data_IF_406314004257
#
_entry.id   IF_406314004257
#
_cell.length_a   1.000
_cell.length_b   1.000
_cell.length_c   1.000
_cell.angle_alpha   90.00
_cell.angle_beta   90.00
_cell.angle_gamma   90.00
#
_symmetry.space_group_name_H-M   'P 1'
#
loop_
_entity.id
_entity.type
_entity.pdbx_description
1 polymer ?
#
# COMPACT_ATOMS: atom_id res chain seq x y z
N UNK A 1 3.80 -1.21 -12.96
CA UNK A 1 3.03 -0.85 -14.34
C UNK A 1 1.81 -0.50 -13.59
N UNK A 2 0.66 0.32 -14.41
CA UNK A 2 -0.64 0.45 -13.91
C UNK A 2 -1.68 0.05 -15.20
N UNK A 3 -2.20 -0.89 -14.36
CA UNK A 3 -3.80 -0.86 -15.28
C UNK A 3 -4.76 -0.46 -15.00
N UNK A 4 -5.12 0.96 -14.69
CA UNK A 4 -6.31 1.66 -14.17
C UNK A 4 -7.79 1.22 -14.86
N UNK A 5 -7.49 0.63 -16.32
CA UNK A 5 -8.77 0.21 -16.60
C UNK A 5 -9.86 -0.96 -15.91
N UNK A 6 -8.67 -1.94 -15.27
CA UNK A 6 -8.94 -3.24 -14.30
C UNK A 6 -8.51 -2.80 -12.64
N UNK A 7 -8.86 -1.41 -12.61
CA UNK A 7 -8.42 -1.21 -11.07
C UNK A 7 -7.45 -1.03 -10.64
N UNK A 8 -6.30 -1.83 -10.69
CA UNK A 8 -5.01 -1.61 -10.43
C UNK A 8 -4.33 -0.15 -10.44
N UNK A 9 -3.90 0.41 -9.43
CA UNK A 9 -3.47 1.67 -9.61
C UNK A 9 -2.30 1.83 -9.12
N UNK A 10 -1.82 0.59 -8.90
CA UNK A 10 -0.09 0.71 -8.87
C UNK A 10 0.45 -0.39 -7.71
N UNK A 11 2.07 -0.36 -7.40
CA UNK A 11 2.55 -1.52 -6.52
C UNK A 11 3.55 -1.40 -5.90
N UNK A 12 4.08 -1.67 -4.93
CA UNK A 12 5.68 -2.42 -4.91
C UNK A 12 6.06 -3.35 -4.57
N UNK A 13 7.09 -3.80 -4.85
CA UNK A 13 7.81 -5.25 -4.87
C UNK A 13 9.10 -4.95 -3.64
N UNK A 14 8.94 -5.55 -2.67
CA UNK A 14 10.45 -5.46 -1.94
C UNK A 14 10.80 -6.99 -1.57
N UNK A 15 11.94 -7.22 -1.49
CA UNK A 15 12.87 -8.40 -1.13
C UNK A 15 13.62 -8.45 0.27
N UNK A 16 13.60 -9.79 0.88
CA UNK A 16 14.76 -10.02 1.91
C UNK A 16 15.47 -11.12 1.55
N UNK A 17 16.66 -11.31 1.99
CA UNK A 17 17.17 -12.29 1.73
C UNK A 17 17.08 -13.27 3.00
N UNK A 18 17.19 -13.25 3.71
CA UNK A 18 17.16 -13.66 5.00
C UNK A 18 16.05 -13.85 5.98
N UNK A 19 14.88 -14.93 5.82
CA UNK A 19 15.04 -15.80 4.99
C UNK A 19 14.95 -15.47 3.79
N UNK A 20 14.70 -15.79 2.53
CA UNK A 20 14.40 -15.60 1.20
C UNK A 20 13.13 -15.31 0.82
N UNK A 21 12.25 -13.87 0.64
CA UNK A 21 11.03 -13.34 0.81
C UNK A 21 10.90 -12.47 0.01
N UNK A 22 9.93 -12.51 -0.79
CA UNK A 22 8.75 -11.63 -1.80
C UNK A 22 7.67 -10.78 -0.69
N UNK A 23 7.93 -9.43 -0.69
CA UNK A 23 6.57 -9.16 -0.34
C UNK A 23 5.72 -8.01 -1.59
N UNK A 24 5.05 -8.31 -1.79
CA UNK A 24 4.41 -7.21 -3.00
C UNK A 24 3.04 -6.38 -2.20
N UNK A 25 3.13 -5.47 -2.31
CA UNK A 25 2.03 -5.03 -1.95
C UNK A 25 1.46 -3.85 -3.08
N UNK A 26 -0.04 -4.23 -3.57
CA UNK A 26 -0.80 -3.58 -4.11
C UNK A 26 -2.02 -2.84 -3.99
N UNK A 27 -2.03 -1.38 -5.01
CA UNK A 27 -3.29 -0.64 -4.10
C UNK A 27 -4.36 -1.10 -6.04
N UNK A 28 -5.38 -0.85 -5.46
CA UNK A 28 -6.85 -1.49 -6.00
C UNK A 28 -8.09 0.03 -5.84
N UNK A 29 -8.96 -0.35 -6.39
CA UNK A 29 -10.13 1.33 -6.48
C UNK A 29 -11.17 0.43 -6.02
N UNK A 30 -10.72 -1.06 -5.84
CA UNK A 30 -12.43 -1.56 -5.34
C UNK A 30 -11.73 -3.30 -4.79
N UNK A 31 -12.53 -3.75 -4.11
CA UNK A 31 -12.12 -5.45 -4.02
C UNK A 31 -12.96 -5.99 -5.04
N UNK A 32 -14.09 -5.61 -5.47
CA UNK A 32 -14.50 -6.04 -6.84
C UNK A 32 -13.61 -6.19 -8.22
N UNK A 33 -12.53 -4.65 -7.93
CA UNK A 33 -11.52 -5.16 -9.43
C UNK A 33 -10.65 -5.80 -8.62
N UNK A 34 -10.53 -6.13 -7.73
CA UNK A 34 -8.85 -7.36 -7.59
C UNK A 34 -9.67 -8.36 -7.44
N UNK A 35 -10.70 -8.62 -6.84
CA UNK A 35 -11.52 -10.14 -6.92
C UNK A 35 -11.84 -10.29 -8.68
N UNK A 36 -11.97 -9.71 -9.16
CA UNK A 36 -12.64 -10.14 -10.91
C UNK A 36 -10.94 -10.20 -11.57
N UNK A 37 -9.91 -9.86 -10.81
CA UNK A 37 -8.05 -9.32 -11.58
C UNK A 37 -8.06 -10.94 -11.24
N UNK A 38 -8.16 -11.66 -9.68
CA UNK A 38 -7.78 -12.28 -9.04
C UNK A 38 -7.97 -13.74 -9.91
N UNK A 39 -9.59 -13.44 -10.59
CA UNK A 39 -10.66 -14.66 -10.96
C UNK A 39 -10.37 -15.08 -11.99
N UNK A 40 -10.15 -13.93 -12.92
CA UNK A 40 -9.80 -14.16 -14.60
C UNK A 40 -9.30 -14.87 -15.02
N UNK A 41 -9.78 -15.95 -15.83
CA UNK A 41 -9.09 -17.32 -16.13
C UNK A 41 -8.33 -16.63 -17.35
N UNK A 42 -8.40 -14.78 -17.88
CA UNK A 42 -8.40 -14.70 -19.55
C UNK A 42 -6.47 -14.15 -18.77
N UNK A 43 -6.20 -13.53 -17.38
CA UNK A 43 -5.45 -13.25 -16.43
C UNK A 43 -4.34 -14.06 -17.09
N UNK A 44 -2.34 -13.96 -16.84
CA UNK A 44 -1.62 -14.89 -16.80
C UNK A 44 -1.50 -15.10 -15.03
N UNK A 45 -1.09 -14.18 -14.41
CA UNK A 45 -0.95 -14.62 -13.16
C UNK A 45 -2.06 -15.82 -12.77
N UNK A 46 -3.22 -16.68 -12.84
CA UNK A 46 -3.98 -17.07 -12.52
C UNK A 46 -3.56 -18.50 -12.64
N UNK A 47 -2.84 -18.81 -14.01
CA UNK A 47 -1.88 -19.80 -14.73
C UNK A 47 -0.96 -20.22 -13.44
N UNK A 48 0.21 -18.83 -13.59
CA UNK A 48 1.51 -18.78 -12.94
C UNK A 48 0.82 -19.52 -11.49
N UNK A 49 -0.39 -19.05 -10.61
CA UNK A 49 -0.50 -19.07 -9.36
C UNK A 49 -0.44 -20.72 -9.19
N UNK A 50 -1.49 -21.38 -10.37
CA UNK A 50 -1.84 -22.78 -10.25
C UNK A 50 -0.49 -23.57 -10.45
N UNK A 51 0.47 -22.99 -11.29
CA UNK A 51 1.58 -23.61 -11.68
C UNK A 51 2.60 -23.60 -10.63
N UNK A 52 2.56 -22.33 -9.72
CA UNK A 52 3.34 -22.34 -8.62
C UNK A 52 2.78 -23.52 -7.29
N UNK A 53 1.02 -23.50 -7.37
CA UNK A 53 0.80 -24.18 -6.18
C UNK A 53 0.80 -25.70 -6.62
N UNK A 54 0.84 -26.26 -7.14
CA UNK A 54 1.69 -27.75 -7.87
C UNK A 54 2.92 -27.91 -7.47
N UNK A 55 3.89 -26.54 -7.78
CA UNK A 55 5.18 -26.65 -7.30
C UNK A 55 5.71 -27.28 -6.10
N UNK A 56 5.35 -26.23 -4.94
CA UNK A 56 5.69 -25.85 -3.66
C UNK A 56 5.46 -26.95 -2.54
N UNK A 57 4.71 -28.06 -3.31
CA UNK A 57 4.10 -29.31 -2.39
C UNK A 57 3.34 -28.86 -1.01
N UNK A 58 3.80 -29.54 0.32
CA UNK A 58 3.36 -29.69 1.79
C UNK A 58 3.80 -29.57 2.37
N UNK A 59 5.35 -30.00 2.37
CA UNK A 59 6.65 -30.19 3.39
C UNK A 59 6.93 -28.94 3.92
N UNK A 60 6.15 -27.39 3.52
CA UNK A 60 6.62 -26.34 4.57
C UNK A 60 7.69 -25.67 3.92
N UNK A 61 8.39 -25.87 2.58
CA UNK A 61 9.41 -25.58 2.50
C UNK A 61 9.68 -24.16 1.92
N UNK A 62 8.50 -23.79 1.19
CA UNK A 62 7.23 -22.35 0.87
C UNK A 62 6.10 -22.31 1.36
N UNK A 63 6.59 -20.93 1.94
CA UNK A 63 5.19 -20.68 2.38
C UNK A 63 4.36 -19.33 1.54
N UNK A 64 3.16 -19.11 1.71
CA UNK A 64 2.51 -17.62 0.77
C UNK A 64 1.33 -17.41 2.34
N UNK A 65 1.77 -15.87 2.09
CA UNK A 65 0.66 -15.64 2.95
C UNK A 65 0.03 -14.17 2.23
N UNK A 66 -1.24 -14.17 2.20
CA UNK A 66 -2.25 -12.90 1.79
C UNK A 66 -3.36 -12.08 2.68
N UNK A 67 -3.07 -10.87 2.40
CA UNK A 67 -3.78 -9.89 3.53
C UNK A 67 -4.42 -9.08 2.80
N UNK A 68 -5.97 -8.71 2.64
CA UNK A 68 -6.80 -7.29 2.05
C UNK A 68 -6.95 -6.51 2.82
N UNK A 69 -6.75 -5.22 2.67
CA UNK A 69 -7.68 -4.34 3.62
C UNK A 69 -8.33 -3.68 2.85
N UNK A 70 -9.78 -3.34 3.68
CA UNK A 70 -10.56 -2.60 2.62
C UNK A 70 -10.79 -1.23 3.57
N UNK A 71 -10.09 -0.04 2.98
CA UNK A 71 -9.61 1.16 3.36
C UNK A 71 -10.77 2.51 2.94
N UNK A 72 -11.47 2.74 3.84
CA UNK A 72 -12.41 3.65 3.64
C UNK A 72 -11.78 4.87 3.72
N UNK A 73 -12.52 6.42 3.65
CA UNK A 73 -12.16 7.57 3.87
C UNK A 73 -12.07 8.38 5.22
N UNK A 74 -10.70 8.91 5.61
CA UNK A 74 -10.27 8.75 7.27
C UNK A 74 -10.32 7.59 7.92
N UNK A 75 -9.72 6.38 7.09
CA UNK A 75 -9.28 5.38 7.95
C UNK A 75 -7.80 5.22 7.52
N UNK A 76 -7.12 6.18 6.62
CA UNK A 76 -5.64 6.28 6.32
C UNK A 76 -5.08 7.87 6.19
N UNK A 77 -3.83 7.83 6.70
CA UNK A 77 -3.41 9.13 6.23
C UNK A 77 -1.60 8.93 6.22
N UNK A 78 -1.17 9.44 5.62
CA UNK A 78 -0.05 8.98 4.47
C UNK A 78 1.06 10.44 4.29
N UNK A 79 2.40 10.41 4.71
CA UNK A 79 3.17 11.56 4.59
C UNK A 79 4.63 11.28 4.34
N UNK A 80 4.78 11.99 3.03
CA UNK A 80 5.91 12.00 2.39
C UNK A 80 6.89 13.17 2.45
N UNK A 81 8.18 12.55 3.12
CA UNK A 81 9.30 14.05 3.12
C UNK A 81 10.64 13.56 2.55
N UNK A 82 10.72 14.33 1.66
CA UNK A 82 11.94 14.70 0.97
C UNK A 82 12.39 13.08 0.15
N UNK A 83 10.89 12.91 -0.72
CA UNK A 83 11.35 11.47 -1.05
C UNK A 83 10.07 11.70 -2.56
N UNK A 84 10.66 10.81 -4.19
CA UNK A 84 9.41 10.81 -4.71
C UNK A 84 8.56 10.41 -4.85
N UNK A 85 7.56 10.75 -5.12
CA UNK A 85 5.95 9.62 -5.23
C UNK A 85 6.43 7.99 -5.52
N UNK A 86 5.47 7.36 -3.98
CA UNK A 86 6.38 5.92 -3.56
C UNK A 86 4.94 5.90 -3.21
N UNK A 87 4.77 3.98 -3.65
CA UNK A 87 3.61 3.12 -2.92
C UNK A 87 2.21 4.36 -3.26
N UNK A 88 1.57 4.35 -2.31
CA UNK A 88 -0.04 4.76 -2.12
C UNK A 88 -0.09 6.37 -3.17
N UNK A 89 1.05 7.38 -3.01
CA UNK A 89 1.14 8.71 -3.48
C UNK A 89 1.50 8.20 -4.96
N UNK A 90 2.53 7.34 -5.30
CA UNK A 90 2.60 6.87 -6.85
C UNK A 90 1.06 6.28 -7.28
N UNK A 91 0.01 5.44 -6.66
CA UNK A 91 -0.91 5.00 -7.02
C UNK A 91 -2.53 6.09 -6.96
N UNK A 92 -2.04 7.10 -6.14
CA UNK A 92 -3.18 8.66 -6.29
C UNK A 92 -2.77 9.41 -6.20
N UNK A 93 -3.99 10.30 -5.57
CA UNK A 93 -3.52 11.85 -6.01
C UNK A 93 -2.72 12.24 -4.91
N UNK A 94 -1.65 12.93 -4.80
CA UNK A 94 -0.66 13.51 -4.17
C UNK A 94 -0.59 14.65 -3.54
N UNK A 95 -1.05 15.35 -2.70
CA UNK A 95 -1.19 16.48 -2.09
C UNK A 95 -0.39 17.36 -0.88
N UNK A 96 0.48 18.81 -0.90
CA UNK A 96 1.43 19.34 -0.42
C UNK A 96 0.28 19.33 0.97
N UNK A 97 1.45 19.08 2.13
CA UNK A 97 1.45 18.89 3.41
C UNK A 97 1.65 20.07 4.01
N UNK A 98 0.10 21.38 3.81
CA UNK A 98 0.19 22.78 4.60
C UNK A 98 -1.20 22.65 5.23
N UNK A 99 -1.04 24.12 6.36
CA UNK A 99 -2.18 24.35 7.07
C UNK A 99 -3.00 22.61 7.61
N UNK A 100 -4.32 22.52 7.53
CA UNK A 100 -5.06 21.82 7.67
C UNK A 100 -4.23 20.45 7.45
N UNK A 101 -3.41 20.03 6.84
CA UNK A 101 -2.73 18.72 6.66
C UNK A 101 -1.67 18.34 7.67
N UNK A 102 -1.11 19.04 8.31
CA UNK A 102 0.12 19.25 8.94
C UNK A 102 0.03 17.87 9.99
N UNK A 103 -0.60 17.63 10.51
CA UNK A 103 -0.47 16.61 11.48
C UNK A 103 -1.43 15.65 11.27
N UNK A 104 -1.04 14.18 11.31
CA UNK A 104 -1.66 12.81 11.36
C UNK A 104 -3.43 13.17 11.54
N UNK A 105 -3.55 13.51 12.78
CA UNK A 105 -4.99 13.67 13.29
C UNK A 105 -6.07 14.43 12.14
N UNK A 106 -5.34 15.32 11.16
CA UNK A 106 -5.61 16.39 10.85
C UNK A 106 -6.10 15.78 9.33
N UNK A 107 -4.90 14.94 8.87
CA UNK A 107 -5.05 14.11 7.38
C UNK A 107 -6.20 13.09 7.35
N UNK A 108 -6.60 12.72 8.87
CA UNK A 108 -7.28 11.69 8.89
C UNK A 108 -9.07 12.47 8.83
N UNK A 109 -8.70 13.58 8.78
CA UNK A 109 -10.02 14.43 9.06
C UNK A 109 -10.69 14.83 10.18
N UNK A 110 -9.45 14.82 11.28
CA UNK A 110 -10.25 14.82 12.70
C UNK A 110 -9.61 16.45 12.85
N UNK A 111 -10.01 17.21 13.56
CA UNK A 111 -10.52 18.49 13.72
C UNK A 111 -9.17 19.00 15.07
N UNK A 112 -8.16 18.42 15.54
CA UNK A 112 -7.66 19.26 17.19
C UNK A 112 -6.48 18.45 17.19
N UNK A 113 -6.14 19.06 18.32
CA UNK A 113 -4.75 18.51 18.56
C UNK A 113 -4.46 17.21 19.15
N UNK A 114 -3.25 17.07 19.00
CA UNK A 114 -2.18 15.95 18.99
C UNK A 114 -2.59 15.78 20.34
N UNK A 115 -3.03 13.92 20.67
CA UNK A 115 -3.98 13.55 22.37
C UNK A 115 -1.99 14.18 22.82
N UNK A 116 -0.79 13.84 22.33
CA UNK A 116 0.07 14.48 23.09
C UNK A 116 0.54 15.56 22.18
N UNK A 117 1.43 16.67 23.38
CA UNK A 117 2.47 17.14 22.68
C UNK A 117 3.24 16.72 21.41
N UNK A 118 3.49 17.21 20.55
CA UNK A 118 4.66 17.06 19.11
C UNK A 118 5.72 17.56 20.03
N UNK A 119 6.83 16.87 19.63
CA UNK A 119 8.12 16.98 20.55
C UNK A 119 8.93 17.83 19.82
N UNK A 120 9.60 18.89 20.43
CA UNK A 120 10.28 20.01 19.76
C UNK A 120 10.90 19.89 18.48
N UNK A 121 10.70 20.40 17.81
CA UNK A 121 11.81 20.32 16.65
C UNK A 121 13.29 20.06 16.83
N UNK A 122 14.28 19.21 16.95
CA UNK A 122 15.21 19.05 16.62
C UNK A 122 16.80 20.01 15.79
N UNK A 123 15.74 20.14 14.94
CA UNK A 123 16.91 21.22 13.83
C UNK A 123 16.21 22.50 14.21
N UNK A 124 15.81 23.28 14.89
CA UNK A 124 14.89 24.49 15.25
C UNK A 124 14.26 25.36 14.64
N UNK A 125 13.59 25.16 13.17
CA UNK A 125 13.90 26.00 12.44
C UNK A 125 11.84 26.18 12.34
N UNK A 126 11.51 27.22 12.73
CA UNK A 126 9.79 27.34 12.66
C UNK A 126 9.51 27.54 10.84
N UNK A 127 9.16 26.81 10.12
CA UNK A 127 8.57 27.16 9.07
C UNK A 127 7.15 28.05 9.06
#
# INVERSE_FOLDING_TARGET
>A
YQYPEKGFLGGESFFRFSPITTLLISYWRSFDDLENFARSPSEPHLAAWQKFNKAIGNDGSVGIWHETYLIQPGQYEAVYGNMPAFGLAAATKHVSVTGKRETARRRLGGENEPAVPSPSNPNGEHS
#
